data_IF_851349778593
#
_entry.id   IF_851349778593
#
_cell.length_a   1.000
_cell.length_b   1.000
_cell.length_c   1.000
_cell.angle_alpha   90.00
_cell.angle_beta   90.00
_cell.angle_gamma   90.00
#
_symmetry.space_group_name_H-M   'P 1'
#
loop_
_entity.id
_entity.type
_entity.pdbx_description
1 polymer ?
#
# COMPACT_ATOMS: atom_id res chain seq x y z
N UNK A 1 22.21 -1.20 -36.21
CA UNK A 1 23.01 -0.38 -34.80
C UNK A 1 23.33 -1.74 -33.93
N UNK A 2 25.03 -2.44 -34.07
CA UNK A 2 24.91 -3.60 -33.00
C UNK A 2 24.90 -2.90 -31.67
N UNK A 3 24.25 -3.85 -30.43
CA UNK A 3 24.44 -3.10 -29.18
C UNK A 3 25.27 -3.27 -28.51
N UNK A 4 25.58 -2.50 -27.68
CA UNK A 4 26.83 -2.37 -26.94
C UNK A 4 26.94 -3.47 -26.08
N UNK A 5 27.21 -4.52 -25.89
CA UNK A 5 27.37 -5.58 -25.02
C UNK A 5 27.69 -5.23 -23.44
N UNK A 6 29.13 -4.23 -23.38
CA UNK A 6 29.68 -3.81 -22.34
C UNK A 6 28.81 -2.51 -21.54
N UNK A 7 28.87 -1.52 -22.59
CA UNK A 7 27.27 -0.71 -21.48
C UNK A 7 26.44 -1.26 -20.79
N UNK A 8 25.92 -2.32 -22.39
CA UNK A 8 24.15 -3.09 -21.57
C UNK A 8 24.60 -3.86 -20.20
N UNK A 9 25.62 -4.20 -20.19
CA UNK A 9 26.23 -5.04 -18.87
C UNK A 9 26.46 -4.28 -17.90
N UNK A 10 26.85 -3.34 -17.59
CA UNK A 10 27.44 -2.25 -16.79
C UNK A 10 25.96 -1.58 -16.28
N UNK A 11 25.16 -1.12 -17.59
CA UNK A 11 23.64 -0.55 -16.75
C UNK A 11 22.58 -1.81 -16.02
N UNK A 12 22.68 -3.20 -16.49
CA UNK A 12 22.21 -4.08 -15.75
C UNK A 12 23.15 -4.52 -14.13
N UNK A 13 24.42 -3.90 -13.83
CA UNK A 13 24.84 -4.32 -12.79
C UNK A 13 24.25 -3.41 -11.44
N UNK A 14 23.85 -2.07 -12.42
CA UNK A 14 22.91 -0.90 -11.59
C UNK A 14 22.17 -1.40 -10.99
N UNK A 15 21.19 -2.16 -11.69
CA UNK A 15 20.31 -2.93 -11.10
C UNK A 15 20.07 -3.57 -9.71
N UNK A 16 21.10 -4.28 -10.21
CA UNK A 16 21.73 -4.60 -8.50
C UNK A 16 21.45 -3.35 -7.22
N UNK A 17 22.28 -1.87 -7.51
CA UNK A 17 22.10 -1.28 -6.96
C UNK A 17 21.15 -0.08 -6.36
N UNK A 18 20.42 -0.69 -7.47
CA UNK A 18 18.83 -0.35 -7.58
C UNK A 18 17.89 -0.71 -6.71
N UNK A 19 18.28 -1.83 -5.84
CA UNK A 19 17.80 -2.88 -5.16
C UNK A 19 17.80 -2.20 -3.64
N UNK A 20 18.70 -1.12 -3.54
CA UNK A 20 18.93 -0.44 -2.07
C UNK A 20 18.46 0.78 -2.13
N UNK A 21 18.45 1.24 -3.77
CA UNK A 21 18.43 2.83 -4.27
C UNK A 21 17.42 2.63 -5.26
N UNK A 22 15.47 2.42 -4.97
CA UNK A 22 15.13 2.54 -5.89
C UNK A 22 14.87 4.00 -7.01
N UNK A 23 15.74 4.85 -7.01
CA UNK A 23 15.51 5.90 -7.27
C UNK A 23 16.67 5.94 -8.42
N UNK A 24 17.36 5.02 -8.71
CA UNK A 24 18.68 4.57 -9.87
C UNK A 24 17.92 4.04 -11.33
N UNK A 25 16.47 3.43 -10.91
CA UNK A 25 15.98 3.16 -12.09
C UNK A 25 15.81 4.29 -13.33
N UNK A 26 15.39 5.21 -13.10
CA UNK A 26 16.00 6.23 -14.42
C UNK A 26 17.17 6.05 -14.92
N UNK A 27 17.63 6.52 -14.21
CA UNK A 27 19.27 6.43 -14.76
C UNK A 27 19.44 4.82 -15.09
N UNK A 28 19.35 3.84 -14.53
CA UNK A 28 19.20 2.49 -15.88
C UNK A 28 18.62 2.65 -17.00
N UNK A 29 17.96 2.84 -16.94
CA UNK A 29 16.92 3.25 -17.90
C UNK A 29 17.49 3.82 -19.39
N UNK A 30 18.32 5.19 -19.28
CA UNK A 30 19.03 5.86 -19.55
C UNK A 30 20.32 5.37 -20.52
N UNK A 31 20.92 4.63 -19.44
CA UNK A 31 22.10 3.55 -19.80
C UNK A 31 21.64 2.76 -21.03
N UNK A 32 20.09 1.99 -20.53
CA UNK A 32 19.86 0.62 -21.05
C UNK A 32 19.70 1.28 -22.49
N UNK A 33 19.07 2.53 -22.60
CA UNK A 33 18.66 3.14 -23.93
C UNK A 33 19.93 3.41 -24.83
N UNK A 34 20.60 3.86 -24.53
CA UNK A 34 22.04 4.12 -24.58
C UNK A 34 23.07 3.57 -25.14
N UNK A 35 22.98 1.98 -24.41
CA UNK A 35 23.66 0.80 -25.08
C UNK A 35 22.76 -0.07 -25.78
N UNK A 36 21.35 0.21 -26.34
CA UNK A 36 21.19 -0.44 -26.93
C UNK A 36 20.23 -0.11 -28.49
N UNK A 37 20.89 1.57 -28.26
CA UNK A 37 20.62 2.46 -29.59
C UNK A 37 18.79 2.59 -29.32
N UNK A 38 18.14 2.20 -28.32
CA UNK A 38 16.51 2.87 -28.61
C UNK A 38 16.35 4.07 -27.94
N UNK A 39 15.29 4.69 -28.68
CA UNK A 39 14.77 5.99 -28.88
C UNK A 39 14.39 6.16 -27.66
N UNK A 40 14.23 5.42 -26.33
CA UNK A 40 13.58 5.27 -25.26
C UNK A 40 13.34 4.07 -24.78
N UNK A 41 12.98 4.09 -23.16
CA UNK A 41 12.57 3.22 -22.54
C UNK A 41 11.41 3.18 -21.36
N UNK A 42 11.03 2.55 -21.20
CA UNK A 42 9.80 2.55 -20.26
C UNK A 42 9.47 0.84 -19.50
N UNK A 43 9.83 1.49 -18.11
CA UNK A 43 8.77 0.17 -16.89
C UNK A 43 7.76 0.48 -17.04
N UNK A 44 6.89 -0.67 -16.99
CA UNK A 44 5.09 -0.71 -16.81
C UNK A 44 4.89 -2.24 -16.42
N UNK A 45 3.55 -2.14 -15.27
CA UNK A 45 3.15 -3.57 -14.79
C UNK A 45 2.21 -3.90 -16.60
N UNK A 46 2.31 -5.12 -16.36
CA UNK A 46 0.76 -6.07 -17.16
C UNK A 46 -0.11 -5.28 -17.32
N UNK A 47 -0.62 -5.48 -15.97
CA UNK A 47 -1.96 -5.21 -15.52
C UNK A 47 -2.27 -4.12 -14.33
N UNK A 48 -3.00 -3.45 -14.59
CA UNK A 48 -3.35 -2.57 -13.78
C UNK A 48 -2.56 -1.13 -13.89
N UNK A 49 -2.36 -0.86 -15.04
CA UNK A 49 -1.56 0.14 -15.36
C UNK A 49 -2.01 1.58 -15.00
N UNK A 50 -1.38 2.35 -14.73
CA UNK A 50 -1.80 3.70 -13.86
C UNK A 50 -0.62 4.47 -14.99
N UNK A 51 -0.93 6.01 -14.87
CA UNK A 51 -0.12 6.72 -14.41
C UNK A 51 1.28 6.82 -13.33
N UNK A 52 1.08 6.78 -12.20
CA UNK A 52 1.43 6.56 -10.79
C UNK A 52 2.29 4.91 -11.04
N UNK A 53 2.48 4.10 -11.84
CA UNK A 53 3.20 3.28 -11.78
C UNK A 53 4.10 2.88 -12.90
N UNK A 54 4.46 3.91 -13.34
CA UNK A 54 5.97 4.12 -14.82
C UNK A 54 6.86 5.03 -14.53
N UNK A 55 8.12 4.10 -14.81
CA UNK A 55 9.46 4.75 -15.02
C UNK A 55 9.77 4.75 -15.56
N UNK A 56 9.98 6.09 -17.04
CA UNK A 56 10.61 6.14 -18.03
C UNK A 56 11.60 7.14 -18.66
N UNK A 57 12.13 7.02 -19.49
CA UNK A 57 13.20 7.85 -20.17
C UNK A 57 12.49 9.33 -20.37
N UNK A 58 12.97 10.33 -20.30
CA UNK A 58 12.46 11.68 -20.85
C UNK A 58 11.74 11.72 -22.05
N UNK A 59 12.45 11.01 -23.29
CA UNK A 59 11.74 11.02 -24.70
C UNK A 59 10.93 10.36 -24.82
N UNK A 60 10.18 9.57 -23.94
CA UNK A 60 8.87 8.49 -23.92
C UNK A 60 7.82 9.06 -23.18
N UNK A 61 8.02 10.04 -22.29
CA UNK A 61 7.29 10.85 -20.60
C UNK A 61 5.94 11.35 -21.96
N UNK A 62 6.17 12.53 -23.04
CA UNK A 62 5.06 12.93 -23.26
C UNK A 62 4.03 11.96 -24.10
N UNK A 63 4.56 10.99 -25.05
CA UNK A 63 4.26 9.85 -25.21
C UNK A 63 3.12 8.93 -24.48
N UNK A 64 3.43 8.64 -22.90
CA UNK A 64 2.77 7.90 -22.15
C UNK A 64 2.26 8.82 -21.55
N UNK A 65 1.95 10.25 -20.92
CA UNK A 65 1.14 11.16 -20.89
C UNK A 65 -0.16 10.97 -21.79
N UNK A 66 -0.27 11.29 -22.99
CA UNK A 66 -0.99 10.90 -24.25
C UNK A 66 -1.72 9.55 -23.97
N UNK A 67 -1.00 8.80 -23.74
CA UNK A 67 -1.28 7.22 -23.43
C UNK A 67 -2.18 6.69 -22.62
N UNK A 68 -2.14 7.65 -21.19
CA UNK A 68 -2.98 7.69 -20.17
C UNK A 68 -4.25 8.72 -20.36
N UNK A 69 -4.14 9.51 -20.90
CA UNK A 69 -4.87 10.88 -21.31
C UNK A 69 -6.13 10.43 -21.90
N UNK A 70 -5.79 9.53 -23.05
CA UNK A 70 -6.73 9.56 -23.90
C UNK A 70 -7.40 7.59 -23.57
N UNK A 71 -7.18 7.46 -22.98
CA UNK A 71 -6.99 5.87 -22.53
C UNK A 71 -6.77 4.57 -23.10
N UNK A 72 -5.89 4.62 -23.77
CA UNK A 72 -4.96 3.92 -24.44
C UNK A 72 -4.29 2.50 -23.67
N UNK A 73 -4.25 2.67 -22.73
CA UNK A 73 -3.92 1.49 -21.57
C UNK A 73 -4.87 0.51 -21.49
N UNK A 74 -6.04 0.84 -22.10
CA UNK A 74 -7.45 0.01 -20.93
C UNK A 74 -7.61 -1.12 -22.63
N UNK A 75 -7.39 -0.79 -23.58
CA UNK A 75 -7.18 -1.50 -24.57
C UNK A 75 -5.97 -1.56 -25.46
N UNK A 76 -5.01 -1.88 -25.12
CA UNK A 76 -3.13 -1.44 -25.41
C UNK A 76 -3.68 -2.92 -26.46
N UNK A 77 -3.09 -2.30 -27.65
CA UNK A 77 -2.79 -3.45 -28.79
C UNK A 77 -1.52 -4.43 -28.59
N UNK A 78 -0.29 -4.33 -27.79
CA UNK A 78 0.94 -4.68 -27.39
C UNK A 78 0.49 -5.91 -26.39
N UNK A 79 -0.65 -5.93 -26.05
CA UNK A 79 -1.17 -6.80 -24.74
C UNK A 79 -1.37 -8.15 -25.97
N UNK A 80 -1.26 -8.40 -26.86
CA UNK A 80 -1.81 -9.69 -27.51
C UNK A 80 -0.26 -10.35 -27.56
N UNK A 81 0.61 -9.78 -27.43
CA UNK A 81 2.10 -10.23 -27.43
C UNK A 81 2.43 -11.15 -25.76
N UNK A 82 1.23 -10.70 -25.10
CA UNK A 82 1.73 -11.19 -23.42
C UNK A 82 1.96 -12.70 -23.69
N UNK A 83 0.96 -13.53 -24.27
CA UNK A 83 1.35 -15.19 -23.94
C UNK A 83 2.86 -15.50 -24.48
N UNK A 84 3.21 -14.66 -25.92
CA UNK A 84 4.43 -14.62 -26.32
C UNK A 84 6.10 -14.80 -25.10
N UNK A 85 5.36 -13.32 -24.70
CA UNK A 85 6.06 -12.31 -23.77
C UNK A 85 6.16 -13.66 -22.29
N UNK A 86 5.12 -14.19 -21.85
CA UNK A 86 5.41 -15.50 -20.82
C UNK A 86 5.90 -16.61 -21.23
N UNK A 87 6.24 -17.19 -22.58
CA UNK A 87 6.85 -18.16 -22.98
C UNK A 87 8.06 -17.59 -23.11
N UNK A 88 8.44 -16.97 -23.79
CA UNK A 88 9.96 -16.79 -24.08
C UNK A 88 10.76 -15.71 -23.81
N UNK A 89 10.34 -15.32 -22.69
CA UNK A 89 10.66 -13.60 -21.86
C UNK A 89 10.61 -12.49 -22.07
N UNK A 90 10.35 -12.69 -23.78
CA UNK A 90 10.34 -11.07 -24.55
C UNK A 90 9.22 -11.25 -25.51
N UNK A 91 8.74 -10.14 -26.16
CA UNK A 91 8.08 -10.36 -27.38
C UNK A 91 8.52 -9.07 -27.96
N UNK A 92 8.16 -8.68 -29.53
CA UNK A 92 8.28 -7.81 -30.12
C UNK A 92 7.20 -7.60 -31.63
N UNK A 93 6.76 -6.58 -31.78
CA UNK A 93 5.59 -6.45 -32.41
C UNK A 93 5.57 -7.00 -33.60
N UNK A 94 6.59 -7.27 -34.54
CA UNK A 94 6.37 -8.55 -35.41
C UNK A 94 5.54 -9.62 -35.67
N UNK A 95 5.96 -10.48 -34.08
CA UNK A 95 5.65 -11.53 -34.11
C UNK A 95 4.01 -11.48 -33.25
N UNK A 96 3.21 -10.56 -34.12
CA UNK A 96 1.77 -10.40 -33.67
C UNK A 96 1.36 -9.73 -34.12
N UNK A 97 2.00 -8.52 -35.26
CA UNK A 97 1.19 -7.15 -35.51
C UNK A 97 2.01 -7.28 -37.06
N UNK A 98 1.48 -7.76 -37.93
CA UNK A 98 1.79 -7.75 -39.58
C UNK A 98 2.03 -5.71 -39.89
N UNK A 99 3.25 -6.03 -40.89
CA UNK A 99 3.37 -4.97 -41.59
C UNK A 99 2.41 -3.48 -41.47
N UNK A 100 1.45 -4.45 -42.30
CA UNK A 100 0.19 -3.47 -42.59
C UNK A 100 -0.46 -2.53 -41.32
N UNK A 101 -1.03 -4.01 -40.13
CA UNK A 101 -1.68 -3.59 -39.00
C UNK A 101 -0.73 -2.62 -38.62
N UNK A 102 0.54 -2.38 -38.40
CA UNK A 102 1.28 -1.68 -37.83
C UNK A 102 1.33 -0.24 -38.46
N UNK A 103 1.27 -0.02 -39.96
CA UNK A 103 1.12 1.14 -40.47
C UNK A 103 -0.26 1.74 -40.60
N UNK A 104 -0.93 0.96 -40.31
CA UNK A 104 -2.52 1.31 -40.15
C UNK A 104 -3.13 1.51 -38.68
N UNK A 105 -2.98 0.72 -37.78
CA UNK A 105 -3.95 0.75 -36.80
C UNK A 105 -3.51 2.07 -35.88
N UNK A 106 -4.64 2.45 -35.53
CA UNK A 106 -4.34 3.67 -34.82
C UNK A 106 -3.45 4.05 -33.83
N UNK A 107 -3.61 2.56 -32.86
CA UNK A 107 -2.12 2.55 -31.74
C UNK A 107 -1.20 2.55 -32.14
N UNK A 108 -0.90 2.36 -33.54
CA UNK A 108 0.68 2.50 -33.74
C UNK A 108 0.87 3.70 -34.49
N UNK A 109 -0.45 4.76 -35.28
CA UNK A 109 -0.35 5.93 -35.73
C UNK A 109 -0.11 6.69 -34.12
N UNK A 110 -0.98 7.03 -33.61
CA UNK A 110 -0.79 7.55 -32.07
C UNK A 110 1.00 7.31 -31.59
N UNK A 111 1.36 6.10 -31.20
CA UNK A 111 2.74 6.21 -30.98
C UNK A 111 3.62 7.09 -32.36
N UNK A 112 3.50 6.72 -33.68
CA UNK A 112 4.31 7.29 -34.85
C UNK A 112 4.25 9.19 -34.42
N UNK A 113 2.94 9.09 -34.03
CA UNK A 113 3.33 11.04 -33.61
C UNK A 113 3.94 11.59 -32.89
N UNK A 114 4.92 10.66 -31.65
CA UNK A 114 5.42 10.87 -31.09
C UNK A 114 6.95 10.45 -31.58
N UNK A 115 6.87 9.75 -32.94
CA UNK A 115 8.77 9.20 -32.93
C UNK A 115 9.18 8.07 -32.83
N UNK A 116 7.78 7.53 -32.39
CA UNK A 116 8.23 5.57 -31.74
C UNK A 116 8.03 4.78 -32.41
N UNK A 117 8.87 4.13 -32.72
CA UNK A 117 8.74 2.90 -33.85
C UNK A 117 8.35 1.58 -32.96
N UNK A 118 9.38 0.36 -33.50
CA UNK A 118 9.42 -0.93 -33.53
C UNK A 118 9.43 -0.88 -31.96
N UNK A 119 8.89 -2.04 -31.31
CA UNK A 119 9.17 -1.78 -29.70
C UNK A 119 9.83 -3.61 -29.49
N UNK A 120 10.36 -3.61 -28.46
CA UNK A 120 10.88 -5.11 -27.68
C UNK A 120 10.69 -4.74 -26.47
N UNK A 121 9.72 -5.66 -25.82
CA UNK A 121 9.45 -5.57 -24.55
C UNK A 121 9.93 -7.23 -23.56
N UNK A 122 10.68 -6.52 -22.84
CA UNK A 122 11.42 -7.85 -21.83
C UNK A 122 10.11 -7.76 -20.35
N UNK A 123 9.98 -9.22 -20.39
CA UNK A 123 8.93 -9.36 -19.16
C UNK A 123 9.58 -9.98 -18.08
N UNK A 124 9.32 -9.50 -16.71
CA UNK A 124 10.64 -9.74 -15.65
C UNK A 124 9.60 -9.40 -14.74
N UNK A 125 10.09 -9.82 -13.42
CA UNK A 125 9.19 -9.90 -11.67
C UNK A 125 8.96 -11.44 -11.23
N UNK A 126 7.34 -11.41 -11.86
CA UNK A 126 6.70 -12.60 -11.61
C UNK A 126 5.29 -12.66 -12.50
N UNK A 127 4.87 -14.40 -12.62
CA UNK A 127 3.92 -13.46 -13.77
C UNK A 127 2.45 -13.08 -13.31
N UNK A 128 2.25 -12.98 -11.67
CA UNK A 128 0.99 -12.39 -10.59
C UNK A 128 1.14 -11.14 -11.19
N UNK A 129 2.20 -10.36 -10.87
CA UNK A 129 3.34 -8.51 -10.76
C UNK A 129 4.01 -8.83 -12.19
N UNK A 130 3.66 -9.14 -13.29
CA UNK A 130 4.17 -8.88 -14.62
C UNK A 130 4.36 -7.47 -14.94
N UNK A 131 6.05 -7.60 -14.76
CA UNK A 131 6.68 -6.24 -15.37
C UNK A 131 7.14 -6.20 -16.71
N UNK A 132 6.76 -5.13 -17.58
CA UNK A 132 7.17 -4.86 -18.92
C UNK A 132 8.37 -3.65 -19.14
N UNK A 133 9.80 -3.83 -19.20
CA UNK A 133 10.36 -3.23 -19.98
C UNK A 133 10.23 -3.03 -21.36
N UNK A 134 9.71 -1.42 -21.90
CA UNK A 134 9.90 -1.67 -23.74
C UNK A 134 10.97 -1.09 -23.85
N UNK A 135 11.65 -1.48 -24.99
CA UNK A 135 12.59 -0.62 -25.53
C UNK A 135 11.48 0.10 -27.12
N UNK A 136 12.10 1.33 -27.06
CA UNK A 136 11.05 1.79 -28.25
C UNK A 136 12.75 1.82 -29.22
N UNK A 137 12.13 1.89 -30.42
CA UNK A 137 13.14 2.26 -31.56
C UNK A 137 12.40 3.56 -32.08
N UNK A 138 13.35 4.23 -32.64
CA UNK A 138 12.76 5.35 -33.65
C UNK A 138 11.72 5.05 -34.77
N UNK A 139 11.09 5.38 -35.46
CA UNK A 139 9.87 5.43 -36.14
C UNK A 139 10.37 4.79 -37.75
N UNK A 140 12.03 5.60 -37.62
CA UNK A 140 12.05 4.95 -39.26
C UNK A 140 13.45 3.63 -38.84
N UNK A 141 13.34 3.19 -37.94
CA UNK A 141 14.50 2.21 -37.93
C UNK A 141 13.80 0.68 -37.62
N UNK A 142 14.67 -0.04 -38.00
CA UNK A 142 14.05 -1.51 -38.48
C UNK A 142 13.34 -2.66 -37.06
N UNK A 143 12.98 -3.67 -37.01
CA UNK A 143 12.42 -4.53 -35.92
C UNK A 143 13.86 -4.82 -35.46
N UNK A 144 13.38 -5.24 -33.92
CA UNK A 144 14.44 -5.68 -33.34
C UNK A 144 14.90 -7.06 -34.07
N UNK A 145 16.03 -7.42 -34.13
CA UNK A 145 16.83 -8.80 -35.15
C UNK A 145 16.01 -10.23 -34.05
N UNK A 146 16.24 -11.06 -34.36
CA UNK A 146 16.62 -12.31 -33.24
C UNK A 146 17.67 -12.38 -32.60
N UNK A 147 18.93 -11.87 -33.01
CA UNK A 147 20.09 -12.10 -32.04
C UNK A 147 20.08 -10.49 -30.85
N UNK A 148 19.38 -9.12 -31.31
CA UNK A 148 19.01 -8.56 -30.16
C UNK A 148 18.23 -8.86 -29.37
N UNK A 149 17.08 -9.86 -29.64
CA UNK A 149 16.27 -10.18 -28.80
C UNK A 149 17.16 -11.68 -28.06
N UNK A 150 18.11 -12.71 -28.05
CA UNK A 150 18.39 -13.49 -27.55
C UNK A 150 19.97 -12.38 -26.69
N UNK A 151 19.99 -11.19 -26.72
CA UNK A 151 20.61 -10.17 -25.68
C UNK A 151 19.27 -10.01 -24.43
N UNK A 152 18.67 -9.75 -25.25
CA UNK A 152 17.48 -8.82 -24.03
C UNK A 152 17.29 -10.44 -22.91
N UNK A 153 16.73 -11.56 -24.01
CA UNK A 153 16.51 -12.64 -23.15
C UNK A 153 17.87 -12.93 -22.29
N UNK A 154 19.26 -12.88 -22.07
CA UNK A 154 20.27 -13.09 -21.60
C UNK A 154 20.33 -11.75 -20.34
N UNK A 155 19.82 -10.50 -20.75
CA UNK A 155 19.77 -9.48 -19.91
C UNK A 155 18.69 -9.49 -18.73
N UNK A 156 17.26 -10.50 -19.06
CA UNK A 156 16.17 -10.84 -18.42
C UNK A 156 16.61 -11.37 -17.09
N UNK A 157 17.49 -12.25 -17.29
CA UNK A 157 18.04 -13.25 -15.65
C UNK A 157 18.65 -12.09 -14.65
N UNK A 158 19.37 -10.80 -15.11
CA UNK A 158 19.53 -10.13 -13.89
C UNK A 158 18.29 -9.09 -13.50
N UNK A 159 17.40 -8.65 -15.06
CA UNK A 159 16.92 -8.16 -14.32
C UNK A 159 15.79 -8.74 -13.65
N UNK A 160 15.35 -10.31 -13.25
CA UNK A 160 14.43 -10.72 -12.75
C UNK A 160 15.36 -11.11 -11.34
N UNK A 161 17.12 -11.03 -11.07
CA UNK A 161 17.45 -11.26 -10.15
C UNK A 161 17.37 -9.95 -9.29
N UNK A 162 17.49 -8.85 -9.72
CA UNK A 162 17.18 -7.51 -9.44
C UNK A 162 15.49 -7.35 -8.82
N UNK A 163 14.83 -7.76 -9.20
CA UNK A 163 13.93 -7.55 -8.87
C UNK A 163 12.92 -8.49 -7.89
N UNK A 164 14.00 -9.34 -7.41
CA UNK A 164 13.26 -10.63 -6.90
C UNK A 164 14.44 -10.01 -5.39
N UNK A 165 15.30 -9.67 -5.32
CA UNK A 165 16.32 -9.28 -4.55
C UNK A 165 15.69 -8.01 -3.53
N UNK A 166 15.16 -7.06 -4.62
CA UNK A 166 14.11 -5.92 -4.02
C UNK A 166 13.00 -6.47 -3.36
N UNK A 167 12.35 -7.20 -4.42
CA UNK A 167 10.72 -8.12 -3.12
C UNK A 167 11.43 -8.32 -1.61
N UNK A 168 12.69 -9.33 -1.60
CA UNK A 168 13.07 -10.05 -0.52
C UNK A 168 13.37 -8.80 0.47
N UNK A 169 14.01 -8.04 -0.09
CA UNK A 169 14.83 -6.59 1.27
C UNK A 169 13.67 -6.06 1.82
N UNK A 170 12.36 -5.55 0.49
CA UNK A 170 10.91 -5.02 1.10
C UNK A 170 10.41 -6.00 2.28
N UNK A 171 10.20 -7.24 0.99
CA UNK A 171 9.79 -8.44 2.94
C UNK A 171 10.44 -8.02 4.25
N UNK A 172 11.59 -8.07 3.96
CA UNK A 172 12.32 -8.20 5.35
C UNK A 172 12.39 -7.17 5.99
N UNK A 173 12.22 -5.77 5.77
CA UNK A 173 11.74 -4.58 6.02
C UNK A 173 10.49 -4.91 6.81
N UNK A 174 9.40 -5.25 6.12
CA UNK A 174 7.87 -5.42 6.84
C UNK A 174 7.87 -6.54 7.85
N UNK A 175 8.97 -7.33 8.01
CA UNK A 175 9.14 -8.52 8.83
C UNK A 175 9.81 -7.68 10.50
N UNK A 176 10.54 -6.87 10.11
CA UNK A 176 11.27 -6.04 11.04
C UNK A 176 9.87 -5.07 11.75
N UNK A 177 9.03 -4.56 10.80
CA UNK A 177 7.96 -3.73 11.21
C UNK A 177 6.82 -4.33 11.58
N UNK A 178 6.60 -5.80 11.20
CA UNK A 178 5.81 -6.78 11.96
C UNK A 178 6.33 -7.36 13.30
N UNK A 179 7.72 -7.40 14.08
CA UNK A 179 8.61 -7.73 15.07
C UNK A 179 7.76 -6.90 15.90
N UNK A 180 8.50 -5.51 15.52
CA UNK A 180 8.29 -4.11 16.09
C UNK A 180 6.62 -3.95 16.76
N UNK A 181 5.76 -4.36 15.95
CA UNK A 181 4.40 -4.43 16.26
C UNK A 181 3.84 -5.36 16.74
N UNK A 182 4.20 -6.32 17.02
CA UNK A 182 4.34 -7.81 17.84
C UNK A 182 4.57 -7.59 18.98
N UNK A 183 5.99 -6.66 19.13
CA UNK A 183 6.04 -6.11 20.88
C UNK A 183 5.82 -5.16 21.21
N UNK A 184 4.78 -4.65 21.00
CA UNK A 184 3.69 -3.15 21.09
C UNK A 184 2.59 -3.41 21.27
N UNK A 185 1.90 -4.73 20.60
CA UNK A 185 0.47 -5.31 20.98
C UNK A 185 0.29 -4.44 20.13
N UNK A 186 0.42 -4.17 18.81
CA UNK A 186 0.14 -2.87 17.74
C UNK A 186 -0.65 -4.33 16.68
N UNK A 187 -2.55 -4.27 16.53
CA UNK A 187 -3.32 -4.99 15.53
C UNK A 187 -2.58 -4.48 14.39
N UNK A 188 -2.00 -4.98 13.49
CA UNK A 188 -1.90 -4.32 11.97
C UNK A 188 -2.18 -5.53 11.18
N UNK A 189 -2.40 -5.37 10.08
CA UNK A 189 -2.61 -6.08 8.82
C UNK A 189 -2.04 -5.44 7.60
N UNK A 190 -1.08 -5.76 6.97
CA UNK A 190 -0.43 -5.20 5.33
C UNK A 190 -0.55 -6.02 4.25
N UNK A 191 -0.67 -5.18 3.14
CA UNK A 191 -0.89 -5.71 2.22
C UNK A 191 -0.37 -4.94 1.00
N UNK A 192 -0.37 -5.72 -0.25
CA UNK A 192 0.27 -5.19 -1.30
C UNK A 192 -0.22 -4.31 -2.32
N UNK A 193 -0.16 -3.68 -3.27
CA UNK A 193 -0.18 -3.16 -4.32
C UNK A 193 -1.75 -3.64 -4.64
N UNK A 194 -1.87 -5.05 -5.17
CA UNK A 194 -3.31 -5.97 -5.21
C UNK A 194 -4.30 -5.41 -4.27
N UNK A 195 -4.57 -5.22 -2.98
CA UNK A 195 -4.79 -4.54 -2.30
C UNK A 195 -4.89 -6.30 -1.23
N UNK A 196 -3.89 -7.32 -1.67
CA UNK A 196 -3.88 -8.70 -0.87
C UNK A 196 -3.12 -8.10 0.06
N UNK A 197 -3.81 -9.21 1.47
CA UNK A 197 -3.07 -9.11 2.50
C UNK A 197 -1.89 -10.39 2.59
N UNK A 198 -0.93 -9.35 2.70
CA UNK A 198 0.93 -9.82 2.75
C UNK A 198 1.04 -10.65 4.53
N UNK A 199 1.40 -10.04 5.39
CA UNK A 199 1.41 -10.36 6.91
C UNK A 199 0.10 -9.83 7.95
N UNK A 200 0.32 -10.53 8.53
CA UNK A 200 -0.47 -9.80 9.81
C UNK A 200 -0.28 -10.26 11.23
N UNK A 201 -0.37 -8.69 11.83
CA UNK A 201 -0.07 -9.07 14.01
C UNK A 201 -0.75 -10.60 14.37
N UNK A 202 0.29 -10.69 15.43
CA UNK A 202 -0.77 -12.19 15.85
C UNK A 202 -1.89 -11.44 16.99
N UNK A 203 -1.52 -9.49 17.18
CA UNK A 203 -2.94 -9.05 18.11
C UNK A 203 -4.02 -8.63 16.92
N UNK A 204 -3.98 -8.37 15.40
CA UNK A 204 -4.91 -8.30 14.71
C UNK A 204 -5.40 -10.15 14.47
N UNK A 205 -4.78 -11.38 14.34
CA UNK A 205 -5.34 -12.60 14.14
C UNK A 205 -6.40 -12.84 15.41
N UNK A 206 -6.22 -12.13 16.64
CA UNK A 206 -7.30 -12.55 17.75
C UNK A 206 -8.38 -11.78 17.48
N UNK A 207 -8.21 -10.81 16.66
CA UNK A 207 -9.45 -9.45 16.20
C UNK A 207 -10.19 -10.31 15.05
N UNK A 208 -9.94 -11.23 14.66
CA UNK A 208 -10.63 -11.75 13.59
C UNK A 208 -11.57 -12.82 14.30
N UNK A 209 -13.18 -12.73 13.63
CA UNK A 209 -14.23 -13.54 13.79
C UNK A 209 -15.13 -13.25 12.48
N UNK A 210 -16.15 -13.26 12.92
CA UNK A 210 -17.50 -13.14 11.80
C UNK A 210 -17.34 -11.29 11.60
N UNK A 211 -17.16 -10.32 11.83
CA UNK A 211 -17.15 -9.10 11.95
C UNK A 211 -16.00 -8.57 11.45
N UNK A 212 -14.54 -8.87 11.38
CA UNK A 212 -13.77 -9.09 10.03
C UNK A 212 -12.93 -10.36 10.24
N UNK A 213 -12.65 -10.40 9.00
CA UNK A 213 -11.93 -11.91 8.46
C UNK A 213 -10.75 -11.63 7.36
N UNK A 214 -10.44 -12.97 6.82
CA UNK A 214 -9.37 -12.84 5.66
C UNK A 214 -9.95 -13.80 5.29
N UNK A 215 -10.40 -14.02 3.83
CA UNK A 215 -10.80 -14.15 2.49
C UNK A 215 -9.96 -14.05 1.14
N UNK A 216 -9.39 -15.54 0.90
CA UNK A 216 -8.55 -15.17 -0.43
C UNK A 216 -7.55 -13.98 -0.58
N UNK A 217 -6.73 -13.92 0.88
CA UNK A 217 -5.63 -12.83 0.79
C UNK A 217 -6.46 -11.35 0.78
N UNK A 218 -8.24 -11.43 1.10
CA UNK A 218 -8.56 -10.01 1.16
C UNK A 218 -9.20 -9.70 2.47
N UNK A 219 -9.46 -8.79 3.06
CA UNK A 219 -9.85 -7.99 4.44
C UNK A 219 -11.39 -7.81 3.93
N UNK A 220 -12.35 -8.82 4.73
CA UNK A 220 -13.79 -8.35 4.75
C UNK A 220 -14.45 -8.47 5.82
N UNK A 221 -15.40 -7.80 5.68
CA UNK A 221 -16.85 -7.95 7.42
C UNK A 221 -17.74 -8.52 6.97
N UNK A 222 -18.45 -8.70 7.62
CA UNK A 222 -19.59 -9.59 7.85
C UNK A 222 -20.54 -8.51 6.67
N UNK A 223 -20.40 -6.92 7.18
CA UNK A 223 -21.11 -5.64 6.76
C UNK A 223 -20.23 -6.05 5.18
N UNK A 224 -21.43 -6.51 3.71
CA UNK A 224 -20.84 -6.15 2.84
C UNK A 224 -20.21 -4.58 2.18
N UNK A 225 -21.12 -3.60 3.03
CA UNK A 225 -20.59 -1.76 2.57
C UNK A 225 -19.57 -1.54 3.07
N UNK A 226 -18.80 -2.10 4.74
CA UNK A 226 -17.49 -2.31 5.06
C UNK A 226 -16.48 -2.61 4.49
N UNK A 227 -16.99 -3.95 3.80
CA UNK A 227 -15.63 -4.76 2.78
C UNK A 227 -15.30 -3.72 1.45
N UNK A 228 -16.56 -3.36 1.03
CA UNK A 228 -16.02 -2.30 -0.29
C UNK A 228 -15.65 -0.66 0.59
N UNK A 229 -15.81 -0.51 1.41
CA UNK A 229 -15.00 0.21 2.15
C UNK A 229 -13.72 -0.05 2.02
N UNK A 230 -13.27 -0.54 2.69
CA UNK A 230 -12.11 -0.85 3.16
C UNK A 230 -11.14 -1.48 1.31
N UNK A 231 -11.78 -1.85 0.80
CA UNK A 231 -10.91 -2.05 -0.69
C UNK A 231 -11.33 -0.83 -1.15
N UNK A 232 -12.01 0.00 -1.33
CA UNK A 232 -11.87 1.74 -1.91
C UNK A 232 -10.53 2.32 -1.30
N UNK A 233 -10.71 2.42 0.36
CA UNK A 233 -9.48 2.62 1.21
C UNK A 233 -8.42 2.59 0.45
N UNK A 234 -7.86 1.23 0.39
CA UNK A 234 -6.79 0.31 0.54
C UNK A 234 -6.49 0.90 -0.97
N UNK A 235 -7.39 0.66 -2.00
CA UNK A 235 -6.85 1.18 -3.35
C UNK A 235 -6.87 2.75 -3.78
N UNK A 236 -7.49 3.81 -2.73
CA UNK A 236 -6.83 5.18 -2.95
C UNK A 236 -5.65 5.30 -2.47
N UNK A 237 -4.83 4.70 -1.54
CA UNK A 237 -3.79 4.98 -0.61
C UNK A 237 -2.55 4.58 -1.57
N UNK A 238 -2.84 4.12 -2.51
CA UNK A 238 -1.69 3.57 -3.42
C UNK A 238 -1.44 4.38 -4.43
N UNK A 239 -2.04 5.63 -4.75
CA UNK A 239 -1.73 6.53 -5.15
C UNK A 239 -1.85 7.83 -4.82
N UNK A 240 -1.25 8.85 -5.42
CA UNK A 240 -1.14 10.21 -4.94
C UNK A 240 -2.67 10.65 -4.75
N UNK A 241 -3.59 10.34 -5.14
CA UNK A 241 -4.74 10.73 -5.27
C UNK A 241 -5.72 10.77 -3.98
N UNK A 242 -4.88 10.07 -3.14
CA UNK A 242 -6.17 10.05 -1.81
C UNK A 242 -5.87 11.46 -0.53
N UNK A 243 -4.77 12.22 -1.22
CA UNK A 243 -4.97 13.56 -0.67
C UNK A 243 -6.09 14.57 -1.03
N UNK A 244 -7.23 14.30 -2.43
CA UNK A 244 -7.66 14.81 -3.29
C UNK A 244 -9.34 15.30 -2.12
N UNK A 245 -10.06 15.66 -1.95
CA UNK A 245 -10.97 16.03 -1.26
C UNK A 245 -12.03 15.73 -1.66
N UNK A 246 -12.45 14.58 -2.28
CA UNK A 246 -13.45 13.70 -3.06
C UNK A 246 -12.64 12.00 -2.62
N UNK A 247 -12.09 11.72 -2.40
CA UNK A 247 -11.47 11.05 -1.85
C UNK A 247 -11.76 10.08 -0.17
N UNK A 248 -12.16 8.70 -0.58
CA UNK A 248 -12.70 8.40 0.89
C UNK A 248 -11.62 8.65 1.69
N UNK A 249 -11.69 9.69 2.78
CA UNK A 249 -10.77 9.47 3.77
C UNK A 249 -11.49 9.51 5.42
N UNK A 250 -9.88 9.33 6.53
CA UNK A 250 -10.51 9.29 7.76
C UNK A 250 -10.72 7.27 8.11
N UNK A 251 -11.32 7.13 9.03
CA UNK A 251 -11.05 5.80 10.20
C UNK A 251 -12.50 5.12 9.04
N UNK A 252 -12.41 3.29 9.05
CA UNK A 252 -13.63 2.97 8.85
C UNK A 252 -14.00 2.33 10.23
N UNK A 253 -15.40 2.27 10.50
CA UNK A 253 -15.91 1.68 11.90
C UNK A 253 -16.68 0.38 11.12
N UNK A 254 -15.96 -0.77 11.53
CA UNK A 254 -16.55 -1.90 11.96
C UNK A 254 -17.55 -2.73 12.87
N UNK A 255 -18.82 -2.40 12.86
CA UNK A 255 -20.00 -2.75 13.71
C UNK A 255 -19.34 -4.24 14.23
N UNK A 256 -19.80 -4.42 15.66
CA UNK A 256 -20.01 -5.72 16.40
C UNK A 256 -21.42 -5.43 17.32
N UNK A 257 -21.82 -6.96 17.09
CA UNK A 257 -23.25 -6.75 18.02
C UNK A 257 -22.98 -7.20 19.24
N UNK A 258 -23.73 -6.30 20.19
CA UNK A 258 -23.53 -6.22 21.97
C UNK A 258 -21.95 -5.92 21.85
N UNK A 259 -20.94 -5.05 21.56
CA UNK A 259 -19.54 -4.65 21.47
C UNK A 259 -19.85 -3.72 20.82
N UNK A 260 -18.76 -2.91 21.78
CA UNK A 260 -18.27 -1.36 21.10
C UNK A 260 -17.22 -1.45 19.90
N UNK A 261 -17.46 -1.09 18.37
CA UNK A 261 -17.06 -1.23 17.18
C UNK A 261 -15.54 -0.94 17.53
N UNK A 262 -14.91 -1.46 16.25
CA UNK A 262 -13.52 -1.58 15.98
C UNK A 262 -13.27 -0.84 14.83
N UNK A 263 -12.44 0.31 15.05
CA UNK A 263 -12.00 1.50 14.16
C UNK A 263 -10.42 1.03 13.39
N UNK A 264 -11.01 0.40 12.05
CA UNK A 264 -9.89 0.73 11.01
C UNK A 264 -9.18 1.71 10.54
N UNK A 265 -7.88 1.62 10.81
CA UNK A 265 -6.99 2.86 10.02
C UNK A 265 -6.10 2.34 9.03
N UNK A 266 -6.52 3.05 7.68
CA UNK A 266 -5.37 2.46 6.49
C UNK A 266 -4.44 3.57 6.43
N UNK A 267 -3.37 2.92 6.07
CA UNK A 267 -1.92 3.81 5.72
C UNK A 267 -1.26 3.96 4.62
N UNK A 268 -0.76 4.68 4.01
CA UNK A 268 0.30 3.87 3.18
C UNK A 268 1.99 3.51 3.58
N UNK A 269 2.14 3.00 3.63
CA UNK A 269 3.52 2.49 3.66
C UNK A 269 4.76 3.07 2.81
N UNK A 270 5.56 4.04 3.35
CA UNK A 270 6.38 4.73 2.60
C UNK A 270 7.64 4.15 1.61
N UNK A 271 7.91 4.89 0.76
CA UNK A 271 8.68 3.86 -0.46
C UNK A 271 8.53 5.08 -2.05
N UNK A 272 9.89 4.93 -2.79
CA UNK A 272 9.85 5.91 -3.76
C UNK A 272 9.09 5.23 -4.91
N UNK A 273 7.86 6.03 -4.98
CA UNK A 273 7.18 5.86 -6.18
C UNK A 273 8.29 6.24 -7.39
N UNK A 274 7.26 4.66 -8.47
CA UNK A 274 6.54 4.03 -7.70
C UNK A 274 7.07 2.50 -7.30
N UNK A 275 6.17 2.06 -6.56
CA UNK A 275 6.36 0.91 -5.45
C UNK A 275 5.80 0.00 -6.45
N UNK A 276 7.08 -0.81 -7.36
CA UNK A 276 7.18 -1.75 -8.42
C UNK A 276 7.20 -3.56 -7.57
N UNK A 277 8.16 -3.00 -6.80
CA UNK A 277 9.08 -4.29 -5.80
C UNK A 277 8.70 -4.37 -4.91
N UNK A 278 7.85 -3.24 -4.06
CA UNK A 278 7.59 -3.27 -2.54
C UNK A 278 6.70 -4.98 -2.19
N UNK A 279 6.82 -5.43 -1.34
CA UNK A 279 6.33 -6.88 -0.88
C UNK A 279 4.87 -5.95 -0.36
N UNK A 280 4.91 -4.87 0.42
CA UNK A 280 3.78 -4.63 1.00
C UNK A 280 3.78 -2.98 0.80
N UNK A 281 2.51 -2.13 0.11
CA UNK A 281 2.87 -0.57 0.37
C UNK A 281 1.61 -0.29 1.28
N UNK A 282 0.67 -0.80 1.91
CA UNK A 282 -0.32 -0.22 2.86
C UNK A 282 -0.06 -1.15 4.12
N UNK A 283 -0.43 -0.47 5.22
CA UNK A 283 -0.73 -1.06 6.42
C UNK A 283 -2.56 -0.77 7.09
N UNK A 284 -3.14 -1.52 7.50
CA UNK A 284 -4.45 -1.51 7.82
C UNK A 284 -4.53 -1.86 9.81
N UNK A 285 -4.17 -0.36 10.65
CA UNK A 285 -4.57 -0.36 11.95
C UNK A 285 -5.63 -1.04 12.02
N UNK A 286 -5.53 -1.64 12.97
CA UNK A 286 -7.23 -1.84 14.13
C UNK A 286 -6.65 -1.68 15.50
N UNK A 287 -8.58 -0.63 15.52
CA UNK A 287 -8.08 -0.39 17.47
C UNK A 287 -9.57 -1.13 18.14
N UNK A 288 -9.47 -2.08 18.76
CA UNK A 288 -10.50 -2.34 19.56
C UNK A 288 -10.66 -0.92 20.67
N UNK A 289 -11.95 -0.62 20.61
CA UNK A 289 -12.11 0.80 21.48
C UNK A 289 -12.71 0.08 22.61
N UNK A 290 -13.25 -0.89 22.72
CA UNK A 290 -13.43 -1.80 24.32
C UNK A 290 -12.74 -2.75 24.55
N UNK A 291 -11.41 -2.77 23.99
CA UNK A 291 -10.25 -3.53 24.50
C UNK A 291 -9.27 -2.38 25.26
N UNK A 292 -9.49 -1.84 24.22
CA UNK A 292 -8.55 -0.23 25.31
C UNK A 292 -9.27 0.21 26.33
N UNK A 293 -10.10 0.44 26.40
CA UNK A 293 -11.03 1.07 27.99
C UNK A 293 -10.90 -0.02 28.97
N UNK A 294 -11.33 -1.65 28.92
CA UNK A 294 -10.74 -2.70 30.02
C UNK A 294 -9.46 -2.43 30.16
N UNK A 295 -8.44 -2.37 29.31
CA UNK A 295 -7.04 -1.99 29.59
C UNK A 295 -6.64 -1.10 30.41
N UNK A 296 -7.28 0.30 29.76
CA UNK A 296 -6.86 1.30 30.64
C UNK A 296 -7.68 1.24 32.05
N UNK A 297 -8.76 0.81 32.88
CA UNK A 297 -9.07 0.12 33.61
C UNK A 297 -8.56 -0.58 34.78
N UNK A 298 -8.31 -1.51 33.59
CA UNK A 298 -7.17 -2.74 34.63
C UNK A 298 -5.61 -1.74 35.53
N UNK A 299 -5.12 -1.22 34.37
CA UNK A 299 -3.85 -0.52 34.31
C UNK A 299 -4.39 0.49 36.01
N UNK A 300 -5.84 0.93 35.92
CA UNK A 300 -6.34 2.25 36.97
C UNK A 300 -6.48 1.36 38.18
N UNK A 301 -6.71 0.09 38.01
CA UNK A 301 -6.98 -0.65 39.63
C UNK A 301 -5.11 -1.19 39.78
N UNK A 302 -4.43 -1.35 39.03
CA UNK A 302 -2.87 -1.48 39.74
C UNK A 302 -2.38 -0.74 40.12
N UNK A 303 -2.26 0.85 39.50
CA UNK A 303 -1.60 1.80 39.84
C UNK A 303 -2.52 2.67 40.84
N UNK A 304 -3.68 2.73 41.23
CA UNK A 304 -4.35 3.93 42.20
C UNK A 304 -4.85 2.67 43.38
N UNK A 305 -4.40 1.23 43.25
CA UNK A 305 -5.54 0.16 43.71
C UNK A 305 -7.26 0.66 43.82
N UNK A 306 -7.35 1.14 42.68
CA UNK A 306 -9.10 1.06 42.54
C UNK A 306 -9.92 -0.20 42.60
N UNK A 307 -11.40 -0.64 42.83
CA UNK A 307 -11.91 -1.33 42.53
C UNK A 307 -12.15 -1.67 41.11
N UNK A 308 -12.70 -2.27 40.36
CA UNK A 308 -13.49 -2.84 39.32
C UNK A 308 -14.65 -1.12 38.90
N UNK A 309 -15.93 -1.20 39.94
CA UNK A 309 -16.65 0.00 40.03
C UNK A 309 -15.92 1.04 40.08
N UNK A 310 -15.09 1.55 40.84
CA UNK A 310 -14.08 2.96 40.81
C UNK A 310 -13.08 3.05 39.91
N UNK A 311 -12.49 2.19 39.17
CA UNK A 311 -12.08 1.92 37.72
C UNK A 311 -12.90 2.63 36.23
N UNK A 312 -14.28 1.98 36.69
CA UNK A 312 -15.12 2.48 35.52
C UNK A 312 -15.89 3.56 35.88
N UNK A 313 -16.04 4.20 36.99
CA UNK A 313 -16.43 5.38 37.71
C UNK A 313 -15.18 6.48 37.04
N UNK A 314 -14.23 5.99 37.42
CA UNK A 314 -13.40 7.53 36.92
C UNK A 314 -12.73 7.48 35.91
N UNK A 315 -12.96 5.97 34.53
CA UNK A 315 -12.96 6.20 33.20
C UNK A 315 -13.88 7.08 32.53
N UNK A 316 -15.14 6.95 33.30
CA UNK A 316 -16.62 7.60 33.19
C UNK A 316 -16.27 9.06 32.95
N UNK A 317 -15.79 9.58 33.97
CA UNK A 317 -15.66 11.36 34.62
C UNK A 317 -14.28 11.98 33.63
N UNK A 318 -13.34 10.98 33.13
CA UNK A 318 -12.28 11.53 32.33
C UNK A 318 -12.56 11.40 30.77
N UNK A 319 -13.85 11.12 30.60
CA UNK A 319 -14.26 11.13 29.15
C UNK A 319 -15.25 12.20 29.20
N UNK A 320 -15.52 13.30 30.23
CA UNK A 320 -16.34 14.18 30.42
C UNK A 320 -18.00 14.05 31.38
N UNK A 321 -18.17 12.56 31.21
CA UNK A 321 -19.29 12.52 32.03
C UNK A 321 -19.66 13.02 33.54
N UNK A 322 -20.97 14.09 33.28
CA UNK A 322 -20.76 14.40 35.05
C UNK A 322 -21.46 13.48 35.50
N UNK A 323 -21.22 13.61 36.77
CA UNK A 323 -21.90 12.39 37.99
C UNK A 323 -23.08 12.14 38.15
N UNK A 324 -23.95 12.77 37.86
CA UNK A 324 -25.43 12.38 37.57
C UNK A 324 -25.78 11.62 36.34
N UNK A 325 -25.15 11.96 35.19
CA UNK A 325 -24.83 11.22 34.04
C UNK A 325 -24.54 9.42 34.20
N UNK A 326 -23.48 9.29 35.14
CA UNK A 326 -22.41 8.60 35.66
C UNK A 326 -23.44 7.45 36.30
N UNK A 327 -24.29 8.31 37.42
CA UNK A 327 -25.35 7.45 37.92
C UNK A 327 -26.45 7.04 37.11
N UNK A 328 -27.13 7.79 36.64
CA UNK A 328 -28.52 6.95 35.40
C UNK A 328 -27.56 6.14 34.57
N UNK A 329 -26.11 6.30 34.00
CA UNK A 329 -25.80 5.04 33.11
C UNK A 329 -25.53 4.05 33.79
N UNK A 330 -24.94 3.99 35.28
CA UNK A 330 -25.04 2.80 36.01
C UNK A 330 -26.13 2.15 37.18
N UNK A 331 -27.44 3.30 36.45
CA UNK A 331 -28.37 2.81 37.48
C UNK A 331 -28.12 2.94 38.92
N UNK A 332 -28.03 3.49 39.56
CA UNK A 332 -26.80 3.84 41.20
C UNK A 332 -27.98 4.89 41.41
N UNK A 333 -27.66 5.34 42.42
CA UNK A 333 -28.04 6.49 43.44
C UNK A 333 -26.79 7.85 42.83
N UNK A 334 -27.26 8.76 42.69
CA UNK A 334 -26.00 10.01 43.07
C UNK A 334 -25.61 9.74 44.41
N UNK A 335 -25.94 9.66 45.44
CA UNK A 335 -24.83 9.58 46.70
C UNK A 335 -24.40 8.69 46.61
N UNK A 336 -24.59 7.22 46.21
CA UNK A 336 -23.55 6.16 45.88
C UNK A 336 -22.82 6.28 44.85
N UNK A 337 -23.12 7.36 44.14
CA UNK A 337 -21.55 7.25 42.79
C UNK A 337 -20.74 8.78 43.57
N UNK A 338 -21.68 9.94 44.49
CA UNK A 338 -20.93 10.61 45.04
C UNK A 338 -19.80 9.89 46.37
N UNK A 339 -20.24 8.73 46.77
CA UNK A 339 -19.52 7.91 47.80
C UNK A 339 -18.21 7.55 46.88
N UNK A 340 -18.71 6.60 45.51
CA UNK A 340 -17.34 5.66 44.64
C UNK A 340 -16.77 6.98 44.46
N UNK A 341 -16.55 8.56 44.02
CA UNK A 341 -16.21 9.83 43.87
C UNK A 341 -14.83 10.17 44.79
N UNK A 342 -15.28 10.05 46.14
CA UNK A 342 -14.77 10.56 47.26
C UNK A 342 -14.08 9.40 47.38
N UNK A 343 -13.79 8.27 47.67
CA UNK A 343 -13.07 7.64 47.81
C UNK A 343 -11.69 7.17 46.23
N UNK A 344 -12.43 7.66 45.60
CA UNK A 344 -11.52 7.43 43.95
C UNK A 344 -10.42 8.83 44.30
N UNK A 345 -11.00 9.65 44.95
CA UNK A 345 -10.28 11.09 45.20
C UNK A 345 -9.05 10.44 46.40
N UNK A 346 -9.62 9.82 47.38
CA UNK A 346 -8.53 9.41 48.26
C UNK A 346 -7.48 8.63 47.93
N UNK A 347 -7.75 7.79 46.37
CA UNK A 347 -6.39 6.80 46.33
C UNK A 347 -6.05 7.66 44.70
N UNK A 348 -6.35 8.41 44.16
CA UNK A 348 -5.41 8.87 43.49
C UNK A 348 -4.93 10.26 43.47
N UNK A 349 -5.10 10.91 45.13
CA UNK A 349 -4.06 12.13 45.33
C UNK A 349 -5.07 13.17 45.08
N UNK A 350 -6.56 13.29 44.44
CA UNK A 350 -7.02 14.42 43.71
C UNK A 350 -8.24 15.25 44.52
N UNK A 351 -8.42 16.02 44.40
CA UNK A 351 -9.60 16.91 44.86
C UNK A 351 -10.74 17.30 44.35
N UNK A 352 -10.59 17.36 42.55
CA UNK A 352 -11.89 17.67 42.17
C UNK A 352 -11.64 16.61 40.54
N UNK A 353 -12.96 16.84 40.39
CA UNK A 353 -13.20 15.67 38.58
C UNK A 353 -12.08 16.53 37.88
N UNK A 354 -12.15 17.40 37.53
CA UNK A 354 -11.15 18.32 36.37
C UNK A 354 -9.96 18.00 36.35
N UNK A 355 -9.17 17.78 38.08
CA UNK A 355 -7.70 17.26 38.79
C UNK A 355 -7.76 15.92 38.61
N UNK A 356 -8.81 14.77 38.87
CA UNK A 356 -9.07 13.50 38.03
C UNK A 356 -8.66 13.48 36.52
N UNK A 357 -9.47 13.67 35.87
CA UNK A 357 -9.60 14.14 34.59
C UNK A 357 -8.46 14.02 34.03
N UNK A 358 -7.40 15.21 34.22
CA UNK A 358 -6.19 15.70 33.74
C UNK A 358 -5.22 14.86 34.33
N UNK A 359 -4.92 14.02 35.69
CA UNK A 359 -3.92 13.13 36.00
C UNK A 359 -4.44 11.60 34.82
N UNK A 360 -5.51 11.68 34.82
CA UNK A 360 -6.07 10.61 33.67
C UNK A 360 -5.37 10.35 32.39
N UNK A 361 -5.38 11.52 31.93
CA UNK A 361 -5.05 11.45 30.51
C UNK A 361 -3.80 12.25 30.39
N UNK A 362 -2.76 12.53 31.66
CA UNK A 362 -1.66 12.37 31.49
C UNK A 362 -0.58 11.39 31.75
N UNK A 363 -1.35 10.18 31.96
CA UNK A 363 -0.99 8.93 31.82
C UNK A 363 -0.75 8.30 30.68
N UNK A 364 -1.91 9.10 29.57
CA UNK A 364 -1.88 8.07 28.29
C UNK A 364 -3.17 7.35 28.67
N UNK A 365 -3.82 7.25 29.69
CA UNK A 365 -4.50 5.99 30.11
C UNK A 365 -6.20 6.19 29.42
N UNK A 366 -6.46 7.44 28.68
CA UNK A 366 -7.59 7.67 28.16
C UNK A 366 -7.31 8.42 27.19
N UNK A 367 -7.98 8.20 25.53
CA UNK A 367 -8.31 9.37 24.53
C UNK A 367 -9.49 10.06 24.79
N UNK A 368 -9.11 11.43 24.75
CA UNK A 368 -9.82 12.14 24.74
C UNK A 368 -11.02 12.14 23.22
N UNK A 369 -12.16 12.45 23.34
CA UNK A 369 -12.48 12.72 21.98
C UNK A 369 -12.24 13.70 21.62
N UNK A 370 -11.73 14.18 20.12
CA UNK A 370 -11.67 14.95 19.49
C UNK A 370 -12.44 15.91 19.50
N UNK A 371 -11.37 17.33 19.56
CA UNK A 371 -12.36 18.30 19.90
C UNK A 371 -13.37 18.35 18.68
N UNK A 372 -14.72 18.71 18.20
CA UNK A 372 -15.85 19.40 17.35
C UNK A 372 -14.77 20.33 17.55
N UNK A 373 -14.43 21.09 16.01
CA UNK A 373 -14.25 22.29 15.95
C UNK A 373 -14.94 22.05 14.31
#
# INVERSE_FOLDING_TARGET
MSIDLCRLDQALDKSLEAAVDPSLWPEILDRLTAATGSFGANIIPANARSPDLIIATESVKAALEDYFSNGWHINEWRLRGIPLMMRDGTMRDQQYTTRDQFEHLEYYRFQAEHGIGRTCIIGFSSPEDLLCLTLHRTLNSDVFSDEEAAVFQNARERLMASAMIMRGMSASRIGGMVDAFRATGVAAIFFDRFCRVTEVTPDAERLFGEEIFISNRTICSRVPDVTTAIQKRMRSITTEKWLKPNEPAGSITIPRDGMRPMVLRIQRLGGNLPDFFAHSVGVCLIEDVGRKQRQNQQQLRQLFGLTATEAIIATMISQGMTLQTVAKDRSISYETARTHLRSIFGKTNTGRQAELATLLTRLNLIDLPAPAL
#
